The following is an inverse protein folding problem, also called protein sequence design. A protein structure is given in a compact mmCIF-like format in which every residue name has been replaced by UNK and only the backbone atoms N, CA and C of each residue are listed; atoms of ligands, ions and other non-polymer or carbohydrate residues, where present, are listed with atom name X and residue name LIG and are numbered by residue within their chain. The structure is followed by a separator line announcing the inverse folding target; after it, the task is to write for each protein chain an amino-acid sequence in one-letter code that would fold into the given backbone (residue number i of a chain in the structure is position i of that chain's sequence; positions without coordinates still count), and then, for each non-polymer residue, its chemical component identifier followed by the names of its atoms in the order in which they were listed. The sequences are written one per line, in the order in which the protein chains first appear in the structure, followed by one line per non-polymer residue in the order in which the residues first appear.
data_IF_634160261933
#
_entry.id   IF_634160261933
#
_cell.length_a   1.000
_cell.length_b   1.000
_cell.length_c   1.000
_cell.angle_alpha   90.00
_cell.angle_beta   90.00
_cell.angle_gamma   90.00
#
_symmetry.space_group_name_H-M   'P 1'
#
loop_
_entity.id
_entity.type
_entity.pdbx_description
1 polymer ?
#
# COMPACT_ATOMS: atom_id res chain seq x y z
N UNK A 1 59.53 -38.63 -22.10
CA UNK A 1 58.66 -37.93 -21.99
C UNK A 1 57.48 -38.19 -21.37
N UNK A 2 56.65 -38.14 -20.37
CA UNK A 2 55.58 -38.09 -19.55
C UNK A 2 54.31 -38.05 -19.51
N UNK A 3 53.43 -38.62 -20.84
CA UNK A 3 52.33 -38.23 -21.37
C UNK A 3 51.14 -38.47 -20.28
N UNK A 4 51.41 -39.39 -19.60
CA UNK A 4 50.63 -40.20 -18.46
C UNK A 4 50.28 -39.11 -17.28
N UNK A 5 51.17 -38.39 -17.26
CA UNK A 5 51.72 -37.04 -15.78
C UNK A 5 50.33 -35.70 -16.53
N UNK A 6 50.59 -35.78 -17.90
CA UNK A 6 49.73 -34.44 -18.23
C UNK A 6 48.21 -34.49 -18.51
N UNK A 7 47.83 -35.89 -18.61
CA UNK A 7 46.67 -36.33 -18.77
C UNK A 7 45.89 -36.00 -17.37
N UNK A 8 46.50 -36.52 -16.07
CA UNK A 8 46.10 -36.65 -15.00
C UNK A 8 45.79 -34.76 -14.18
N UNK A 9 46.68 -33.72 -15.13
CA UNK A 9 46.59 -32.75 -14.31
C UNK A 9 45.77 -31.64 -15.06
N UNK A 10 45.28 -32.18 -16.34
CA UNK A 10 44.10 -31.52 -17.03
C UNK A 10 42.66 -32.08 -16.20
N UNK A 11 42.35 -32.93 -15.96
CA UNK A 11 41.55 -33.23 -15.05
C UNK A 11 41.37 -32.11 -13.91
N UNK A 12 42.40 -32.41 -13.04
CA UNK A 12 42.70 -31.33 -11.80
C UNK A 12 41.92 -30.01 -12.17
N UNK A 13 42.35 -29.61 -13.53
CA UNK A 13 42.20 -27.89 -13.49
C UNK A 13 40.83 -28.14 -13.81
N UNK A 14 39.79 -28.97 -14.68
CA UNK A 14 38.68 -28.85 -15.31
C UNK A 14 37.87 -29.00 -14.24
N UNK A 15 38.51 -29.72 -12.88
CA UNK A 15 37.18 -29.60 -11.45
C UNK A 15 37.83 -28.77 -10.75
N UNK A 16 38.84 -27.75 -10.34
CA UNK A 16 39.09 -26.52 -9.80
C UNK A 16 38.34 -26.06 -10.88
N UNK A 17 38.32 -25.36 -12.22
CA UNK A 17 37.57 -24.26 -12.87
C UNK A 17 36.05 -24.76 -12.51
N UNK A 18 35.28 -26.02 -12.40
CA UNK A 18 34.11 -25.93 -12.05
C UNK A 18 33.72 -25.88 -10.91
N UNK A 19 34.40 -26.41 -9.86
CA UNK A 19 34.49 -25.68 -8.64
C UNK A 19 34.41 -24.33 -8.19
N UNK A 20 35.20 -23.44 -8.72
CA UNK A 20 35.18 -21.74 -8.90
C UNK A 20 33.68 -21.46 -9.85
N UNK A 21 33.59 -22.08 -10.46
CA UNK A 21 32.15 -21.48 -11.30
C UNK A 21 31.02 -21.74 -10.85
N UNK A 22 31.22 -22.98 -9.48
CA UNK A 22 29.95 -22.74 -8.91
C UNK A 22 29.75 -22.09 -7.53
N UNK A 23 31.39 -22.12 -7.00
CA UNK A 23 31.15 -21.16 -5.46
C UNK A 23 30.88 -19.74 -5.87
N UNK A 24 31.40 -18.94 -7.46
CA UNK A 24 30.68 -17.94 -7.63
C UNK A 24 29.53 -17.30 -8.78
N UNK A 25 28.51 -18.58 -8.90
CA UNK A 25 27.32 -18.46 -8.74
C UNK A 25 26.43 -18.47 -7.57
N UNK A 26 26.80 -19.43 -6.82
CA UNK A 26 26.60 -19.16 -5.32
C UNK A 26 26.72 -18.12 -4.20
N UNK A 27 28.03 -17.62 -4.91
CA UNK A 27 28.46 -16.32 -3.81
C UNK A 27 27.18 -15.34 -4.37
N UNK A 28 27.20 -14.98 -6.01
CA UNK A 28 26.48 -14.16 -6.86
C UNK A 28 25.01 -14.18 -6.35
N UNK A 29 24.52 -15.17 -6.69
CA UNK A 29 23.06 -15.38 -6.11
C UNK A 29 22.62 -14.98 -4.72
N UNK A 30 23.66 -15.21 -3.70
CA UNK A 30 23.28 -15.34 -2.68
C UNK A 30 23.46 -13.68 -2.22
N UNK A 31 24.40 -12.94 -3.13
CA UNK A 31 24.13 -11.06 -3.15
C UNK A 31 23.20 -11.07 -3.93
N UNK A 32 22.53 -11.29 -4.80
CA UNK A 32 21.47 -10.62 -5.45
C UNK A 32 20.12 -11.12 -4.63
N UNK A 33 19.92 -11.96 -4.04
CA UNK A 33 19.05 -12.16 -2.86
C UNK A 33 19.16 -11.52 -1.90
N UNK A 34 20.22 -11.05 -1.21
CA UNK A 34 20.25 -9.92 0.03
C UNK A 34 19.72 -8.70 -0.82
N UNK A 35 20.25 -8.45 -1.65
CA UNK A 35 20.24 -7.12 -2.46
C UNK A 35 18.55 -6.65 -2.03
N UNK A 36 17.69 -7.60 -3.08
CA UNK A 36 16.59 -7.93 -3.40
C UNK A 36 15.86 -7.83 -1.68
N UNK A 37 16.51 -8.67 -0.77
CA UNK A 37 15.45 -8.63 0.39
C UNK A 37 16.20 -6.83 1.60
N UNK A 38 16.87 -6.23 0.61
CA UNK A 38 17.00 -5.25 1.52
C UNK A 38 16.09 -3.78 0.91
N UNK A 39 16.34 -4.01 -0.63
CA UNK A 39 15.45 -3.04 -1.41
C UNK A 39 13.57 -3.30 -1.02
N UNK A 40 13.38 -4.52 -0.84
CA UNK A 40 11.74 -5.09 -0.61
C UNK A 40 11.74 -4.16 0.90
N UNK A 41 13.06 -4.56 1.42
CA UNK A 41 12.57 -4.00 3.19
C UNK A 41 12.45 -2.45 2.89
N UNK A 42 13.38 -1.47 1.95
CA UNK A 42 13.27 -0.17 2.06
C UNK A 42 11.81 0.33 1.43
N UNK A 43 11.71 -0.68 0.71
CA UNK A 43 10.08 0.04 -0.28
C UNK A 43 9.05 -0.59 0.74
N UNK A 44 8.89 -1.35 1.60
CA UNK A 44 8.09 -1.50 2.85
C UNK A 44 8.09 -0.27 4.07
N UNK A 45 9.45 0.19 4.24
CA UNK A 45 9.24 1.46 5.04
C UNK A 45 8.70 2.41 4.25
N UNK A 46 9.62 2.68 3.09
CA UNK A 46 9.00 4.06 1.72
C UNK A 46 7.24 3.86 2.15
N UNK A 47 6.49 3.02 2.11
CA UNK A 47 5.05 2.74 1.68
C UNK A 47 4.31 3.06 3.59
N UNK A 48 5.13 2.41 4.24
CA UNK A 48 4.22 3.11 5.81
C UNK A 48 4.42 4.53 6.13
N UNK A 49 5.85 5.29 5.91
CA UNK A 49 6.60 6.78 5.93
C UNK A 49 5.07 7.35 4.85
N UNK A 50 5.19 6.77 3.95
CA UNK A 50 3.84 7.33 2.99
C UNK A 50 2.26 7.55 3.45
N UNK A 51 2.11 6.43 3.94
CA UNK A 51 0.86 6.51 4.90
C UNK A 51 1.04 7.24 5.71
N UNK A 52 1.76 7.16 6.70
CA UNK A 52 1.69 7.80 7.87
C UNK A 52 1.65 9.72 7.70
N UNK A 53 2.35 10.01 6.50
CA UNK A 53 2.10 10.93 6.19
C UNK A 53 1.23 11.43 5.13
N UNK A 54 0.76 11.14 4.88
CA UNK A 54 -0.66 10.92 3.90
C UNK A 54 -1.80 10.96 5.15
N UNK A 55 -2.22 10.06 5.86
CA UNK A 55 -2.91 10.21 7.24
C UNK A 55 -2.93 11.71 8.10
N UNK A 56 -1.85 11.95 8.16
CA UNK A 56 -1.74 13.50 8.59
C UNK A 56 -2.04 14.62 7.87
N UNK A 57 -1.78 14.76 6.87
CA UNK A 57 -2.17 15.44 5.87
C UNK A 57 -4.09 15.53 6.04
N UNK A 58 -4.39 14.47 5.90
CA UNK A 58 -5.98 13.70 5.84
C UNK A 58 -6.26 14.76 7.22
N UNK A 59 -5.96 14.31 8.35
CA UNK A 59 -5.90 14.67 9.35
C UNK A 59 -5.89 16.49 9.78
N UNK A 60 -5.17 17.33 8.89
CA UNK A 60 -5.21 18.40 8.82
C UNK A 60 -5.72 18.95 8.21
N UNK A 61 -6.38 18.35 7.02
CA UNK A 61 -7.45 18.61 5.87
C UNK A 61 -8.53 19.10 6.88
N UNK A 62 -8.77 18.00 7.47
CA UNK A 62 -10.21 17.70 8.28
C UNK A 62 -10.41 18.61 9.53
N UNK A 63 -9.41 19.29 10.15
CA UNK A 63 -8.96 20.46 10.82
C UNK A 63 -8.77 21.45 10.38
N UNK A 64 -8.63 21.70 9.32
CA UNK A 64 -8.75 22.63 8.56
C UNK A 64 -10.57 23.16 8.30
N UNK A 65 -10.95 21.97 7.46
CA UNK A 65 -12.60 22.30 7.55
C UNK A 65 -13.37 22.47 8.82
N UNK A 66 -12.76 21.84 9.69
CA UNK A 66 -13.83 22.48 11.28
C UNK A 66 -13.58 23.71 11.11
N UNK A 67 -12.43 24.55 11.61
CA UNK A 67 -12.03 25.56 11.64
C UNK A 67 -13.11 26.29 10.96
N UNK A 68 -12.27 26.36 9.67
CA UNK A 68 -13.37 26.89 8.14
C UNK A 68 -15.28 26.97 8.49
N UNK A 69 -15.93 25.74 8.97
CA UNK A 69 -16.80 25.39 9.23
C UNK A 69 -17.20 26.52 9.94
N UNK A 70 -16.56 26.53 11.32
CA UNK A 70 -17.42 27.37 12.24
C UNK A 70 -16.59 29.13 11.51
N UNK A 71 -15.95 29.47 10.80
CA UNK A 71 -15.63 31.15 10.73
C UNK A 71 -17.03 31.00 10.14
N UNK A 72 -17.29 29.83 8.52
CA UNK A 72 -18.38 30.65 8.19
C UNK A 72 -19.72 30.52 8.81
N UNK A 73 -19.92 29.95 9.93
CA UNK A 73 -21.08 29.88 10.94
C UNK A 73 -20.81 30.86 11.35
N UNK A 74 -19.74 31.72 11.98
CA UNK A 74 -19.64 33.29 12.32
C UNK A 74 -19.84 34.20 11.30
N UNK A 75 -19.95 33.82 10.29
CA UNK A 75 -20.05 34.49 8.94
C UNK A 75 -22.21 34.87 9.05
N UNK A 76 -22.37 33.97 8.96
CA UNK A 76 -24.00 33.60 8.80
C UNK A 76 -24.33 34.45 10.14
N UNK A 77 -24.29 34.24 11.34
CA UNK A 77 -24.48 34.84 12.56
C UNK A 77 -24.23 36.28 12.37
N UNK A 78 -23.45 36.70 11.90
CA UNK A 78 -23.50 38.37 11.97
C UNK A 78 -23.97 38.57 10.81
N UNK A 79 -24.44 38.20 9.48
CA UNK A 79 -25.18 38.12 8.65
C UNK A 79 -26.41 38.49 9.21
N UNK A 80 -27.01 37.51 9.46
CA UNK A 80 -28.27 37.49 10.57
C UNK A 80 -28.82 39.01 11.33
N UNK A 81 -27.28 39.21 12.00
CA UNK A 81 -27.38 40.06 12.76
C UNK A 81 -27.62 41.78 11.94
N UNK A 82 -26.89 41.95 11.00
CA UNK A 82 -27.02 42.86 10.19
C UNK A 82 -28.11 42.97 9.40
N UNK A 83 -29.21 41.94 8.84
CA UNK A 83 -30.22 41.97 8.51
C UNK A 83 -31.54 42.36 9.73
N UNK A 84 -31.05 41.88 11.09
CA UNK A 84 -31.87 42.73 12.05
C UNK A 84 -31.88 43.91 12.63
N UNK A 85 -30.77 44.84 12.17
CA UNK A 85 -30.03 45.79 12.18
C UNK A 85 -30.68 46.55 11.15
N UNK A 86 -30.80 45.87 10.28
CA UNK A 86 -31.90 47.00 8.91
C UNK A 86 -33.30 46.94 8.93
N UNK A 87 -33.96 46.09 9.71
CA UNK A 87 -35.16 46.27 10.23
C UNK A 87 -35.48 46.63 11.30
N UNK A 88 -35.02 47.25 12.32
CA UNK A 88 -35.29 47.93 13.55
C UNK A 88 -33.63 48.61 13.41
N UNK A 89 -33.70 49.27 13.25
CA UNK A 89 -32.17 50.21 13.11
C UNK A 89 -32.44 51.37 15.14
N UNK A 90 -31.15 51.18 16.02
CA UNK A 90 -31.60 52.13 16.89
C UNK A 90 -31.77 53.22 16.27
N UNK A 91 -32.02 54.57 16.86
CA UNK A 91 -32.56 56.03 16.84
C UNK A 91 -30.78 56.52 16.33
N UNK A 92 -30.55 57.31 15.46
CA UNK A 92 -29.38 57.35 15.10
C UNK A 92 -28.08 56.85 14.67
N UNK A 93 -28.53 55.32 13.74
CA UNK A 93 -27.60 54.75 13.77
C UNK A 93 -27.00 55.07 11.84
N UNK A 94 -26.10 55.11 11.62
CA UNK A 94 -25.59 54.71 10.29
C UNK A 94 -25.28 53.60 9.98
N UNK A 95 -26.36 53.24 9.03
CA UNK A 95 -26.61 52.01 7.93
C UNK A 95 -25.87 51.74 6.97
N UNK A 96 -24.60 52.68 6.94
CA UNK A 96 -23.86 52.42 5.62
C UNK A 96 -23.09 51.22 5.78
N UNK A 97 -22.35 51.54 6.76
CA UNK A 97 -21.75 50.06 7.12
C UNK A 97 -22.49 48.24 7.19
N UNK A 98 -23.57 48.57 7.54
CA UNK A 98 -24.10 47.28 7.36
C UNK A 98 -24.77 47.02 5.97
N UNK A 99 -24.79 48.04 4.93
CA UNK A 99 -25.49 47.99 3.64
C UNK A 99 -24.11 47.47 3.03
N UNK A 100 -23.35 47.84 3.21
CA UNK A 100 -21.70 47.42 2.46
C UNK A 100 -21.25 46.34 2.71
N UNK A 101 -21.88 45.58 4.08
CA UNK A 101 -21.61 44.10 4.65
C UNK A 101 -22.48 42.93 4.21
N UNK A 102 -23.81 43.47 4.19
CA UNK A 102 -24.69 42.52 3.25
C UNK A 102 -24.41 42.57 1.66
N UNK A 103 -24.38 43.83 1.37
CA UNK A 103 -24.09 43.30 -0.51
C UNK A 103 -22.10 42.97 -0.74
N UNK A 104 -21.51 42.44 0.31
CA UNK A 104 -20.05 41.80 0.35
C UNK A 104 -20.68 40.46 0.72
N UNK A 105 -21.58 39.60 1.47
CA UNK A 105 -21.88 38.58 1.00
C UNK A 105 -22.45 37.98 -0.13
N UNK A 106 -21.33 37.27 -0.66
CA UNK A 106 -22.35 36.55 -2.25
C UNK A 106 -22.23 34.91 -2.71
N UNK A 107 -21.91 34.29 -1.29
CA UNK A 107 -22.02 33.54 -0.77
C UNK A 107 -22.89 32.35 -0.18
N UNK A 108 -22.81 32.95 0.77
CA UNK A 108 -24.10 32.15 2.05
C UNK A 108 -25.46 32.35 1.66
N UNK A 109 -26.28 31.21 1.58
CA UNK A 109 -27.79 31.48 0.97
C UNK A 109 -28.56 31.75 3.03
N UNK A 110 -29.55 32.67 2.36
CA UNK A 110 -30.06 33.15 3.84
C UNK A 110 -31.73 33.11 2.99
N UNK A 111 -32.49 33.00 4.08
CA UNK A 111 -34.38 32.89 4.19
C UNK A 111 -34.42 33.11 5.34
N UNK A 112 -35.17 34.42 5.47
CA UNK A 112 -35.91 35.02 6.40
C UNK A 112 -37.17 35.52 6.89
N UNK A 113 -37.66 34.71 7.62
CA UNK A 113 -39.23 34.74 7.75
C UNK A 113 -39.77 35.43 9.03
N UNK A 114 -40.79 36.07 8.93
CA UNK A 114 -41.49 36.59 10.53
C UNK A 114 -42.42 35.49 11.00
N UNK A 115 -42.80 36.16 12.46
CA UNK A 115 -43.42 35.61 13.43
C UNK A 115 -44.77 34.47 12.84
N UNK A 116 -45.09 34.68 11.88
CA UNK A 116 -46.28 34.31 11.08
C UNK A 116 -46.19 33.11 9.99
N UNK A 117 -44.33 32.79 10.40
CA UNK A 117 -43.97 31.97 8.77
C UNK A 117 -44.16 32.79 7.61
N UNK A 118 -44.22 33.82 7.18
CA UNK A 118 -43.71 34.68 5.81
C UNK A 118 -42.63 35.01 5.56
N UNK A 119 -42.41 34.83 4.51
CA UNK A 119 -41.03 34.52 3.63
C UNK A 119 -40.80 36.54 3.92
N UNK A 120 -39.90 36.93 4.41
CA UNK A 120 -39.21 38.34 4.37
C UNK A 120 -37.92 38.51 3.07
N UNK A 121 -37.11 38.06 3.22
CA UNK A 121 -36.19 37.87 2.42
C UNK A 121 -35.43 36.46 1.74
N UNK A 122 -34.80 36.74 0.94
CA UNK A 122 -34.18 35.49 0.16
C UNK A 122 -32.92 36.34 -0.34
N UNK A 123 -31.76 35.54 0.22
CA UNK A 123 -30.15 36.38 -0.21
C UNK A 123 -29.57 34.65 -0.91
N UNK A 124 -28.81 35.21 -1.89
CA UNK A 124 -27.87 34.09 -2.44
C UNK A 124 -28.75 32.87 -2.96
N UNK A 125 -29.91 32.63 -3.24
CA UNK A 125 -30.56 31.22 -3.33
C UNK A 125 -31.65 31.28 -4.86
N UNK A 126 -31.69 30.64 -5.40
CA UNK A 126 -31.90 30.13 -6.93
C UNK A 126 -33.23 30.75 -7.05
N UNK A 127 -34.14 31.70 -8.15
CA UNK A 127 -35.29 32.13 -7.98
C UNK A 127 -36.15 30.83 -8.70
N UNK A 128 -35.61 29.55 -8.89
CA UNK A 128 -36.60 28.37 -9.15
C UNK A 128 -36.20 27.15 -8.08
N UNK A 129 -35.74 27.90 -7.31
CA UNK A 129 -35.90 26.94 -6.03
C UNK A 129 -36.94 26.79 -5.16
N UNK A 130 -37.71 25.42 -4.89
CA UNK A 130 -38.35 25.30 -3.35
C UNK A 130 -38.60 25.50 -2.38
N UNK A 131 -38.26 26.87 -1.95
CA UNK A 131 -38.32 27.54 -0.88
C UNK A 131 -38.58 26.94 0.38
N UNK A 132 -39.97 25.79 0.69
CA UNK A 132 -40.42 25.19 1.31
C UNK A 132 -39.34 23.69 1.81
N UNK A 133 -38.75 23.23 0.74
CA UNK A 133 -38.12 22.09 0.92
C UNK A 133 -36.61 22.52 1.17
N UNK A 134 -35.90 23.66 0.30
CA UNK A 134 -34.81 24.61 0.91
C UNK A 134 -34.88 24.94 2.36
N UNK A 135 -35.80 25.27 2.92
CA UNK A 135 -36.15 26.08 4.52
C UNK A 135 -35.78 24.46 5.37
N UNK A 136 -36.46 23.41 5.04
CA UNK A 136 -36.64 22.23 5.63
C UNK A 136 -35.33 21.55 5.53
N UNK A 137 -34.60 21.87 4.17
CA UNK A 137 -32.52 21.19 4.13
C UNK A 137 -32.14 21.78 5.17
N UNK A 138 -32.20 23.70 5.23
CA UNK A 138 -32.02 24.46 5.64
C UNK A 138 -31.38 23.88 7.25
N UNK A 139 -33.13 24.03 8.09
CA UNK A 139 -33.77 23.43 9.30
C UNK A 139 -32.66 22.46 9.69
N UNK A 140 -32.85 21.10 9.17
CA UNK A 140 -31.85 19.74 8.83
C UNK A 140 -30.96 19.68 9.11
N UNK A 141 -29.85 20.49 8.76
CA UNK A 141 -28.62 20.79 8.53
C UNK A 141 -28.16 21.78 9.49
N UNK A 142 -28.41 22.67 9.92
CA UNK A 142 -28.37 24.14 10.38
C UNK A 142 -29.58 24.14 11.75
N UNK A 143 -29.47 25.07 13.08
CA UNK A 143 -30.48 25.28 13.47
C UNK A 143 -30.51 26.94 13.39
N UNK A 144 -31.70 27.36 13.32
CA UNK A 144 -32.19 28.39 12.81
C UNK A 144 -31.56 29.43 13.95
N UNK A 145 -31.24 30.44 13.15
CA UNK A 145 -31.41 31.70 14.50
C UNK A 145 -32.31 32.53 14.37
N UNK A 146 -33.05 32.49 15.96
CA UNK A 146 -34.13 32.99 16.00
C UNK A 146 -34.25 34.08 16.81
N UNK A 147 -34.54 35.35 16.72
CA UNK A 147 -34.52 37.08 17.44
C UNK A 147 -35.63 37.27 18.06
N UNK A 148 -36.23 36.38 19.19
CA UNK A 148 -36.84 36.78 19.89
C UNK A 148 -37.78 38.04 20.02
N UNK A 149 -36.93 39.25 19.96
CA UNK A 149 -36.65 40.32 19.68
C UNK A 149 -38.01 41.31 18.84
N UNK A 150 -37.71 40.55 17.92
CA UNK A 150 -38.27 40.96 16.23
C UNK A 150 -39.49 40.17 16.43
N UNK A 151 -39.21 38.86 16.17
CA UNK A 151 -40.35 37.78 15.84
C UNK A 151 -39.30 37.27 14.76
N UNK A 152 -38.18 37.61 14.36
CA UNK A 152 -37.66 36.56 13.03
C UNK A 152 -36.96 35.44 13.13
N UNK A 153 -37.55 34.60 11.87
CA UNK A 153 -36.50 33.43 12.30
C UNK A 153 -35.54 33.54 10.62
N UNK A 154 -33.87 33.00 10.99
CA UNK A 154 -32.94 33.26 10.35
C UNK A 154 -32.68 31.74 9.79
N UNK A 155 -32.70 31.13 8.52
CA UNK A 155 -32.47 29.70 7.87
C UNK A 155 -31.26 29.90 7.01
N UNK A 156 -30.24 29.42 7.33
CA UNK A 156 -28.93 29.40 6.16
C UNK A 156 -28.54 28.18 6.25
N UNK A 157 -27.92 28.08 5.01
CA UNK A 157 -26.88 27.31 4.76
C UNK A 157 -25.27 27.33 4.83
N UNK A 158 -24.36 26.47 4.70
CA UNK A 158 -23.09 26.35 4.08
C UNK A 158 -23.49 26.96 2.31
N UNK A 159 -21.76 27.79 2.43
CA UNK A 159 -21.32 28.31 1.21
C UNK A 159 -21.49 27.40 0.69
N UNK A 160 -22.00 28.00 -1.12
CA UNK A 160 -21.56 26.60 -2.40
C UNK A 160 -20.43 26.01 -2.52
N UNK A 161 -19.69 27.28 -2.63
CA UNK A 161 -18.36 27.06 -2.37
C UNK A 161 -17.74 25.94 -0.89
N UNK A 162 -18.36 26.23 -0.10
CA UNK A 162 -17.45 25.50 1.06
C UNK A 162 -18.33 23.58 1.19
N UNK A 163 -19.57 24.06 0.48
CA UNK A 163 -20.11 22.61 0.05
C UNK A 163 -19.45 21.96 -1.02
N UNK A 164 -19.13 22.66 -2.09
CA UNK A 164 -18.26 21.97 -3.09
C UNK A 164 -17.00 21.35 -2.64
N UNK A 165 -16.21 22.18 -2.01
CA UNK A 165 -14.82 21.69 -1.48
C UNK A 165 -15.54 20.62 -0.37
N UNK A 166 -16.64 20.79 0.06
CA UNK A 166 -15.91 19.32 1.19
C UNK A 166 -16.71 18.15 0.77
N UNK A 167 -17.21 18.43 -0.43
CA UNK A 167 -17.76 17.00 -1.21
C UNK A 167 -16.87 16.35 -2.08
N UNK A 168 -15.74 17.22 -2.71
CA UNK A 168 -14.68 17.39 -3.76
C UNK A 168 -13.30 16.34 -2.57
N UNK A 169 -13.64 16.89 -1.50
CA UNK A 169 -12.85 16.49 -0.08
C UNK A 169 -13.14 15.53 0.24
N UNK A 170 -14.19 15.10 0.83
CA UNK A 170 -14.73 13.78 0.92
C UNK A 170 -14.79 12.83 0.11
N UNK A 171 -14.58 12.92 -1.00
CA UNK A 171 -14.71 12.29 -2.31
C UNK A 171 -12.92 11.66 -2.31
N UNK A 172 -12.06 12.86 -2.10
CA UNK A 172 -10.51 12.54 -2.47
C UNK A 172 -10.28 11.81 -0.63
N UNK A 173 -10.84 12.21 0.21
CA UNK A 173 -11.01 11.27 1.64
C UNK A 173 -10.62 9.61 1.35
N UNK A 174 -12.15 9.14 0.68
CA UNK A 174 -12.42 8.23 0.04
C UNK A 174 -11.74 7.46 -1.08
N UNK A 175 -11.59 8.03 -1.48
CA UNK A 175 -10.76 7.89 -2.59
C UNK A 175 -9.12 7.47 -2.45
N UNK A 176 -8.69 7.98 -1.11
CA UNK A 176 -6.99 8.13 -0.68
C UNK A 176 -7.22 6.59 -0.14
N UNK A 177 -8.46 6.47 0.60
CA UNK A 177 -8.78 5.16 1.44
C UNK A 177 -8.87 3.95 0.58
N UNK A 178 -9.07 4.11 -0.84
CA UNK A 178 -9.61 3.19 -1.62
C UNK A 178 -8.18 2.65 -2.65
N UNK A 179 -7.42 3.84 -3.08
CA UNK A 179 -7.09 3.94 -4.32
C UNK A 179 -5.59 4.04 -4.68
N UNK A 180 -4.43 4.76 -4.07
CA UNK A 180 -2.98 4.76 -4.16
C UNK A 180 -1.91 4.86 -3.47
N UNK A 181 -2.36 3.94 -2.42
CA UNK A 181 -0.50 2.99 -1.77
C UNK A 181 -0.54 1.85 -1.91
N UNK A 182 -2.23 1.34 -2.04
CA UNK A 182 -2.14 0.06 -1.76
C UNK A 182 -1.04 -1.01 -3.23
N UNK A 183 -1.44 -0.84 -4.31
CA UNK A 183 -0.81 -1.42 -5.44
C UNK A 183 0.65 -0.92 -5.36
N UNK A 184 1.18 -0.52 -5.03
CA UNK A 184 2.71 -0.09 -4.92
C UNK A 184 3.78 -1.04 -4.22
N UNK A 185 3.24 -2.16 -3.55
CA UNK A 185 3.91 -3.03 -2.63
C UNK A 185 4.44 -3.91 -3.38
N UNK A 186 5.09 -4.75 -3.97
CA UNK A 186 5.49 -6.15 -4.30
C UNK A 186 5.79 -6.91 -3.28
N UNK A 187 5.68 -6.73 -2.61
CA UNK A 187 5.77 -7.79 -1.24
C UNK A 187 4.09 -7.29 -0.58
N UNK A 188 4.02 -9.28 -0.16
CA UNK A 188 2.74 -9.51 0.82
C UNK A 188 2.63 -8.31 2.27
N UNK A 189 1.89 -7.37 2.71
CA UNK A 189 1.47 -6.48 3.61
C UNK A 189 0.00 -6.51 4.12
N UNK A 190 0.32 -6.51 5.97
CA UNK A 190 -1.16 -6.31 6.56
C UNK A 190 -1.06 -5.44 7.50
N UNK A 191 -1.55 -4.28 7.81
CA UNK A 191 -2.05 -3.23 8.45
C UNK A 191 -2.89 -4.29 9.43
N UNK A 192 -2.37 -4.31 10.88
CA UNK A 192 -3.49 -4.19 11.66
C UNK A 192 -3.76 -2.91 12.97
N UNK A 193 -4.67 -3.42 13.74
CA UNK A 193 -5.39 -2.26 14.61
C UNK A 193 -4.02 -2.34 15.71
N UNK A 194 -4.11 -1.52 16.92
CA UNK A 194 -3.07 -1.28 17.90
C UNK A 194 -3.45 -2.92 18.86
N UNK A 195 -4.21 -3.32 19.12
CA UNK A 195 -4.50 -4.47 19.32
C UNK A 195 -3.60 -6.05 18.83
N UNK A 196 -3.57 -5.84 17.59
CA UNK A 196 -2.84 -6.82 16.24
C UNK A 196 -4.22 -7.75 16.26
N UNK A 197 -5.34 -7.65 16.61
CA UNK A 197 -6.62 -8.52 15.94
C UNK A 197 -7.19 -8.38 15.13
N UNK A 198 -7.50 -6.59 14.68
CA UNK A 198 -8.30 -6.96 13.35
C UNK A 198 -7.48 -6.24 12.63
N UNK A 199 -7.89 -6.67 11.32
CA UNK A 199 -7.55 -5.96 10.32
C UNK A 199 -7.77 -4.94 9.41
N UNK A 200 -6.90 -3.66 8.88
CA UNK A 200 -7.54 -2.25 8.83
C UNK A 200 -7.20 -2.52 7.30
N UNK A 201 -5.99 -2.58 6.99
CA UNK A 201 -5.40 -3.07 5.33
C UNK A 201 -4.71 -4.20 5.37
N UNK A 202 -4.45 -5.09 3.86
CA UNK A 202 -4.01 -6.02 3.46
C UNK A 202 -3.61 -5.40 2.13
N UNK A 203 -2.46 -6.17 1.43
CA UNK A 203 -1.93 -6.38 0.00
C UNK A 203 -1.58 -7.23 -0.47
N UNK A 204 -1.82 -8.36 -1.40
CA UNK A 204 -1.41 -9.37 -1.70
C UNK A 204 -1.28 -10.58 -0.67
N UNK A 205 -2.34 -10.40 -0.39
CA UNK A 205 -2.71 -11.54 0.88
C UNK A 205 -4.29 -11.78 0.59
N UNK A 206 -4.61 -13.75 0.89
CA UNK A 206 -5.81 -13.57 0.59
C UNK A 206 -6.81 -13.12 1.24
N UNK A 207 -7.84 -12.83 0.97
CA UNK A 207 -9.17 -12.37 1.44
C UNK A 207 -9.73 -13.63 2.50
N UNK A 208 -9.81 -14.88 2.10
CA UNK A 208 -10.03 -15.87 2.76
C UNK A 208 -9.26 -15.70 4.60
N UNK A 209 -8.25 -15.84 4.04
CA UNK A 209 -6.95 -15.90 5.28
C UNK A 209 -7.16 -14.77 5.97
N UNK A 210 -7.07 -13.78 6.00
CA UNK A 210 -7.81 -12.00 6.21
C UNK A 210 -9.13 -12.52 7.86
N UNK A 211 -10.73 -12.89 6.36
CA UNK A 211 -11.43 -13.09 6.95
C UNK A 211 -11.74 -14.36 8.84
N UNK A 212 -10.90 -15.15 8.60
CA UNK A 212 -10.76 -16.13 9.29
C UNK A 212 -9.63 -16.06 10.98
N UNK A 213 -10.30 -15.25 11.84
CA UNK A 213 -9.19 -15.14 13.05
C UNK A 213 -7.94 -16.34 13.62
N UNK A 214 -8.15 -17.67 13.31
CA UNK A 214 -7.41 -18.83 13.64
C UNK A 214 -5.74 -18.14 12.19
N UNK A 215 -6.37 -18.08 10.98
CA UNK A 215 -5.45 -18.39 10.11
C UNK A 215 -4.69 -17.60 10.24
N UNK A 216 -5.71 -15.96 9.96
CA UNK A 216 -5.06 -14.84 10.18
C UNK A 216 -4.08 -14.55 11.34
N UNK A 217 -3.98 -15.20 12.33
CA UNK A 217 -3.09 -15.47 14.00
C UNK A 217 -1.62 -15.73 13.04
N UNK A 218 -1.77 -17.26 12.45
CA UNK A 218 -1.03 -18.25 11.64
C UNK A 218 -0.10 -17.22 11.10
N UNK A 219 -1.00 -16.73 10.28
CA UNK A 219 -0.23 -15.90 9.05
C UNK A 219 0.32 -14.37 9.69
N UNK A 220 0.07 -13.84 10.61
CA UNK A 220 0.85 -12.48 11.10
C UNK A 220 1.86 -13.25 12.11
N UNK A 221 1.64 -14.28 12.27
CA UNK A 221 3.01 -15.29 13.69
C UNK A 221 3.96 -15.02 12.21
N UNK A 222 3.93 -16.08 11.13
CA UNK A 222 4.86 -16.31 10.10
C UNK A 222 5.11 -15.11 9.42
N UNK A 223 4.89 -13.64 9.39
CA UNK A 223 5.01 -12.28 9.15
C UNK A 223 6.32 -12.01 10.10
N UNK A 224 5.39 -11.93 11.25
CA UNK A 224 6.49 -11.53 12.42
C UNK A 224 7.22 -12.15 12.87
N UNK A 225 7.95 -13.71 12.67
CA UNK A 225 8.59 -14.54 12.61
C UNK A 225 9.83 -14.31 10.96
N UNK A 226 9.48 -13.51 10.15
CA UNK A 226 10.19 -13.76 9.00
C UNK A 226 10.94 -12.18 9.07
N UNK A 227 10.19 -11.10 9.13
CA UNK A 227 10.56 -9.77 9.29
C UNK A 227 9.93 -8.74 10.83
N UNK A 228 10.08 -8.27 11.57
CA UNK A 228 10.06 -7.42 12.70
C UNK A 228 9.03 -6.13 11.83
N UNK A 229 7.39 -6.17 12.51
CA UNK A 229 6.51 -5.47 12.77
C UNK A 229 6.94 -3.96 12.50
N UNK A 230 6.48 -3.23 11.66
CA UNK A 230 6.71 -1.28 11.49
C UNK A 230 5.56 -0.90 12.43
N UNK A 231 6.05 -0.57 13.30
CA UNK A 231 5.14 0.53 13.82
C UNK A 231 5.18 1.51 13.69
N UNK A 232 3.88 2.29 13.29
CA UNK A 232 2.84 3.48 12.52
C UNK A 232 2.05 4.49 13.80
N UNK A 233 1.98 4.94 13.84
CA UNK A 233 0.96 6.39 15.07
C UNK A 233 0.48 7.06 13.77
N UNK A 234 -0.75 7.19 13.80
CA UNK A 234 -1.93 7.58 12.82
C UNK A 234 -2.74 8.60 13.84
N UNK A 235 -2.41 9.94 13.13
CA UNK A 235 -3.16 10.61 13.51
C UNK A 235 -4.85 10.23 14.09
N UNK A 236 -5.48 10.32 14.82
CA UNK A 236 -6.87 10.29 15.44
C UNK A 236 -7.38 8.69 15.43
N UNK A 237 -6.44 7.99 15.09
CA UNK A 237 -6.55 6.47 14.94
C UNK A 237 -5.29 5.93 16.18
N UNK A 238 -4.37 6.53 16.55
CA UNK A 238 -3.39 6.10 17.38
C UNK A 238 -2.53 4.70 16.42
N UNK A 239 -1.97 4.21 17.43
CA UNK A 239 -1.08 3.27 17.06
C UNK A 239 -1.36 1.70 16.05
N UNK A 240 -0.92 1.47 15.33
CA UNK A 240 -0.81 0.27 14.02
C UNK A 240 0.49 -0.69 13.79
N UNK A 241 0.30 -1.70 13.44
CA UNK A 241 1.08 -2.55 13.28
C UNK A 241 1.30 -2.92 11.56
N UNK A 242 2.09 -2.28 10.93
CA UNK A 242 2.23 -3.26 9.61
C UNK A 242 3.57 -4.73 9.72
N UNK A 243 2.55 -5.29 9.13
CA UNK A 243 3.20 -7.07 8.96
C UNK A 243 3.90 -7.19 7.80
N UNK A 244 4.74 -7.74 7.51
CA UNK A 244 5.19 -8.18 6.21
C UNK A 244 5.94 -8.92 5.62
N UNK A 245 5.89 -9.86 4.78
CA UNK A 245 6.86 -11.35 4.61
C UNK A 245 7.77 -10.89 3.26
N UNK A 246 8.53 -11.77 3.14
CA UNK A 246 9.50 -11.82 2.20
C UNK A 246 8.80 -12.24 0.72
N UNK A 247 8.72 -11.64 -0.69
CA UNK A 247 8.29 -11.76 -1.51
C UNK A 247 8.51 -13.50 -2.53
N UNK A 248 7.58 -13.96 -3.25
CA UNK A 248 7.59 -14.61 -3.91
C UNK A 248 8.84 -14.88 -4.40
N UNK A 249 9.22 -13.95 -5.14
CA UNK A 249 10.32 -13.95 -6.03
C UNK A 249 11.97 -13.86 -5.19
N UNK A 250 11.83 -13.34 -3.80
CA UNK A 250 12.98 -13.33 -3.07
C UNK A 250 13.06 -14.81 -2.31
N UNK A 251 11.47 -15.18 -2.27
CA UNK A 251 11.63 -16.96 -1.53
C UNK A 251 12.56 -17.79 -3.05
N UNK A 252 11.78 -17.96 -4.01
CA UNK A 252 12.16 -18.79 -4.99
C UNK A 252 14.37 -18.22 -5.40
N UNK A 253 14.67 -17.05 -5.56
CA UNK A 253 15.87 -16.91 -5.30
C UNK A 253 16.59 -17.79 -4.28
N UNK A 254 16.25 -17.66 -3.12
CA UNK A 254 16.88 -18.60 -1.85
C UNK A 254 16.89 -19.89 -2.56
N UNK A 255 15.95 -20.39 -2.54
CA UNK A 255 16.16 -22.09 -3.38
C UNK A 255 16.88 -21.84 -4.58
N UNK A 256 16.98 -21.47 -5.70
CA UNK A 256 17.56 -21.40 -7.04
C UNK A 256 19.11 -21.72 -6.76
N UNK A 257 20.21 -21.49 -5.96
CA UNK A 257 21.08 -22.44 -5.73
C UNK A 257 21.04 -23.91 -5.02
N UNK A 258 20.24 -24.37 -5.08
CA UNK A 258 19.65 -25.55 -4.32
C UNK A 258 19.44 -26.30 -5.27
N UNK A 259 18.64 -25.81 -6.16
CA UNK A 259 18.40 -26.21 -7.88
C UNK A 259 19.26 -26.57 -8.69
N UNK A 260 19.71 -25.63 -8.36
CA UNK A 260 21.56 -25.78 -9.47
C UNK A 260 22.28 -26.74 -8.88
N UNK A 261 22.36 -26.90 -7.76
CA UNK A 261 23.59 -27.87 -7.15
C UNK A 261 22.90 -29.33 -7.19
N UNK A 262 21.52 -29.62 -7.67
CA UNK A 262 21.02 -30.82 -7.86
C UNK A 262 21.05 -30.98 -9.27
N UNK A 263 21.25 -30.07 -10.42
CA UNK A 263 21.61 -30.35 -11.92
C UNK A 263 22.75 -30.41 -12.24
N UNK A 264 23.51 -30.10 -11.12
CA UNK A 264 24.82 -30.08 -11.36
C UNK A 264 25.21 -31.83 -10.89
N UNK A 265 24.48 -32.00 -9.70
CA UNK A 265 24.85 -33.52 -8.94
C UNK A 265 24.66 -34.49 -10.44
N UNK A 266 23.42 -34.33 -11.37
CA UNK A 266 22.18 -35.15 -11.85
C UNK A 266 23.21 -35.07 -13.16
N UNK A 267 24.32 -34.40 -13.61
CA UNK A 267 25.33 -33.73 -14.77
C UNK A 267 26.14 -34.84 -14.19
N UNK A 268 26.83 -34.67 -13.58
CA UNK A 268 27.86 -35.68 -12.91
C UNK A 268 28.10 -36.46 -12.39
N UNK A 269 26.97 -37.21 -12.38
CA UNK A 269 26.12 -38.59 -12.04
C UNK A 269 26.06 -39.50 -13.42
N UNK A 270 25.75 -38.82 -14.68
CA UNK A 270 25.24 -39.28 -15.87
C UNK A 270 26.71 -39.17 -16.20
N UNK A 271 27.59 -38.04 -16.22
CA UNK A 271 28.89 -38.20 -16.57
C UNK A 271 29.78 -39.25 -16.15
N UNK A 272 29.73 -39.36 -14.96
CA UNK A 272 30.25 -40.80 -14.44
C UNK A 272 29.78 -41.64 -14.82
N UNK A 273 28.67 -42.09 -15.28
CA UNK A 273 27.71 -43.61 -15.70
C UNK A 273 28.47 -43.88 -17.40
N UNK A 274 28.49 -42.77 -17.74
CA UNK A 274 29.04 -43.03 -19.30
C UNK A 274 30.83 -43.22 -18.96
N UNK A 275 31.37 -42.42 -18.38
CA UNK A 275 32.75 -43.15 -18.27
C UNK A 275 33.28 -44.27 -17.50
N UNK A 276 31.89 -44.31 -16.45
CA UNK A 276 32.37 -45.98 -16.08
C UNK A 276 31.66 -47.44 -17.05
N UNK A 277 31.14 -46.67 -18.55
CA UNK A 277 30.70 -47.72 -19.17
C UNK A 277 31.87 -47.56 -20.04
N UNK A 278 32.54 -46.76 -20.62
CA UNK A 278 33.94 -46.54 -21.60
C UNK A 278 34.94 -47.41 -20.94
N UNK A 279 35.04 -47.03 -19.38
CA UNK A 279 36.61 -47.51 -18.88
C UNK A 279 36.09 -48.98 -18.95
N UNK A 280 35.20 -49.85 -18.59
CA UNK A 280 34.83 -51.43 -18.54
C UNK A 280 34.77 -51.95 -19.99
N UNK A 281 34.34 -51.04 -20.95
CA UNK A 281 34.28 -51.78 -22.39
C UNK A 281 36.13 -51.56 -23.32
N UNK A 282 36.64 -50.52 -22.34
CA UNK A 282 38.38 -50.64 -22.66
C UNK A 282 38.54 -52.08 -21.74
N UNK A 283 38.36 -52.62 -21.03
CA UNK A 283 38.72 -53.45 -20.04
C UNK A 283 38.71 -54.78 -20.97
N UNK A 284 37.04 -54.81 -21.24
CA UNK A 284 36.34 -55.65 -22.02
C UNK A 284 37.62 -56.41 -23.25
N UNK A 285 36.97 -55.50 -24.14
CA UNK A 285 38.39 -55.32 -25.46
C UNK A 285 39.91 -55.83 -25.10
N UNK A 286 40.23 -55.44 -24.03
CA UNK A 286 42.02 -55.70 -23.54
C UNK A 286 41.67 -57.57 -23.49
N UNK A 287 40.96 -57.62 -22.47
CA UNK A 287 40.60 -59.07 -22.23
C UNK A 287 40.20 -60.50 -23.28
N UNK A 288 39.41 -59.87 -24.36
CA UNK A 288 38.89 -60.56 -25.59
C UNK A 288 40.45 -60.66 -26.45
N UNK A 289 41.10 -59.40 -26.55
CA UNK A 289 42.51 -58.91 -27.18
C UNK A 289 43.25 -60.18 -26.78
N UNK A 290 43.90 -60.13 -24.98
CA UNK A 290 44.83 -60.94 -24.24
C UNK A 290 43.71 -62.86 -25.05
N UNK A 291 42.94 -62.98 -24.78
CA UNK A 291 42.54 -64.32 -24.99
C UNK A 291 42.30 -64.71 -26.31
N UNK A 292 42.27 -63.65 -27.47
CA UNK A 292 42.56 -64.34 -28.85
C UNK A 292 44.13 -64.67 -29.06
N UNK A 293 44.91 -63.71 -28.37
CA UNK A 293 46.37 -64.08 -28.66
C UNK A 293 47.06 -65.32 -28.00
N UNK A 294 45.87 -65.54 -26.82
CA UNK A 294 46.33 -66.39 -25.79
C UNK A 294 46.42 -67.86 -26.63
N UNK A 295 44.74 -67.77 -27.52
CA UNK A 295 44.48 -68.84 -27.88
C UNK A 295 45.25 -68.75 -29.68
N UNK A 296 45.74 -68.09 -29.84
CA UNK A 296 46.65 -68.55 -31.49
C UNK A 296 48.33 -69.01 -30.75
N UNK A 297 48.44 -68.52 -29.45
CA UNK A 297 49.64 -69.18 -28.91
C UNK A 297 49.07 -70.76 -28.15
N UNK A 298 48.80 -70.99 -28.24
CA UNK A 298 47.94 -72.03 -27.57
C UNK A 298 47.62 -73.25 -28.63
N UNK A 299 47.07 -72.22 -29.86
CA UNK A 299 46.81 -73.06 -31.63
C UNK A 299 47.84 -73.24 -32.34
N UNK A 300 49.46 -72.47 -32.50
CA UNK A 300 50.38 -73.13 -32.79
C UNK A 300 51.41 -74.57 -32.44
N UNK A 301 50.94 -75.33 -33.10
CA UNK A 301 51.92 -77.02 -32.88
C UNK A 301 53.36 -76.35 -32.58
N UNK A 302 53.85 -77.09 -31.17
CA UNK A 302 55.36 -76.54 -30.66
C UNK A 302 55.21 -78.41 -31.75
N UNK A 303 56.40 -77.67 -32.76
CA UNK A 303 57.47 -78.62 -33.26
C UNK A 303 58.90 -78.39 -33.17
#
# INVERSE_FOLDING_TARGET
MNVYSNKQRWKRFLLAAAAVIVLATLWYSNDIAQRIRAEEKTKVRLWSEAIVQRAELVGYTQQLFEELGTEERGKADRLADAYRLINDPPRGMDLTFITDYLWSNKTIPVLIYDANDELLYQVNIPEDASLDSLKGVMSAANAPIVFNNVGHTVYWDESVRFSELKDVMQDLINSFISETVINSASVPVVMTDSKRTKVIRYQRVDSTAVADPEILQSLLAGMAGSNEPIEVDLPGEGRHYIYYADSVILTQLRYYPLAQLILIAVFTFVAYLIFSSFRRAEQDQVWVGMAKETAHQLGTPLS
#
